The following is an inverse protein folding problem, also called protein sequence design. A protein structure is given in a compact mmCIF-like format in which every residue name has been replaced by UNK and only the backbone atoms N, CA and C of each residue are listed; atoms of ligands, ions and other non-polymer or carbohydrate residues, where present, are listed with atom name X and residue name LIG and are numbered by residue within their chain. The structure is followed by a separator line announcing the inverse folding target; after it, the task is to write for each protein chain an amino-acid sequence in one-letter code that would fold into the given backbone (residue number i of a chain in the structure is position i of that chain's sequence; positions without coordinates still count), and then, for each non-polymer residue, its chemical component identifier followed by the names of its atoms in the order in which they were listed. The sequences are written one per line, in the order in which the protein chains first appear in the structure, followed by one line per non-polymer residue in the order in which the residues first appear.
data_IF_664731480794
#
_entry.id   IF_664731480794
#
_cell.length_a   1.000
_cell.length_b   1.000
_cell.length_c   1.000
_cell.angle_alpha   90.00
_cell.angle_beta   90.00
_cell.angle_gamma   90.00
#
_symmetry.space_group_name_H-M   'P 1'
#
loop_
_entity.id
_entity.type
_entity.pdbx_description
1 polymer ?
#
# COMPACT_ATOMS: atom_id res chain seq x y z
N UNK A 1 6.32 -13.90 20.34
CA UNK A 1 4.74 -13.63 20.13
C UNK A 1 4.51 -12.52 19.47
N UNK A 2 3.75 -12.31 18.19
CA UNK A 2 3.19 -11.71 17.28
C UNK A 2 2.18 -10.64 18.35
N UNK A 3 2.65 -8.71 18.08
CA UNK A 3 1.62 -8.46 19.26
C UNK A 3 1.05 -6.97 18.16
N UNK A 4 1.86 -6.89 16.88
CA UNK A 4 0.99 -6.51 16.29
C UNK A 4 1.43 -6.53 14.56
N UNK A 5 0.09 -5.81 13.56
CA UNK A 5 0.14 -6.06 12.49
C UNK A 5 0.15 -5.03 11.65
N UNK A 6 0.71 -4.61 10.52
CA UNK A 6 1.07 -3.34 10.05
C UNK A 6 0.56 -4.01 8.54
N UNK A 7 -0.23 -2.93 7.89
CA UNK A 7 -0.79 -3.22 6.72
C UNK A 7 0.21 -2.13 5.40
N UNK A 8 0.45 -2.66 4.04
CA UNK A 8 0.76 -1.60 3.31
C UNK A 8 -0.96 -1.06 2.57
N UNK A 9 -1.11 -0.39 1.84
CA UNK A 9 -2.39 0.07 1.13
C UNK A 9 -2.66 -0.40 0.15
N UNK A 10 -1.65 0.51 -0.89
CA UNK A 10 -2.29 0.44 -2.47
C UNK A 10 -2.10 -1.09 -2.71
N UNK A 11 -2.91 -1.92 -3.59
CA UNK A 11 -3.12 -3.52 -3.46
C UNK A 11 -3.31 -4.56 -2.68
N UNK A 12 -3.07 -3.26 -1.16
CA UNK A 12 -2.93 -4.83 -0.10
C UNK A 12 -4.77 -3.98 0.76
N UNK A 13 -4.63 -3.28 0.90
CA UNK A 13 -6.73 -2.98 1.24
C UNK A 13 -6.94 -2.21 0.70
N UNK A 14 -6.77 -1.63 -0.15
CA UNK A 14 -7.27 -0.46 -1.58
C UNK A 14 -6.96 -0.72 -3.17
N UNK A 15 -7.42 -1.00 -3.76
CA UNK A 15 -7.93 -0.78 -5.18
C UNK A 15 -7.60 0.09 -6.00
N UNK A 16 -6.50 0.53 -6.57
CA UNK A 16 -5.82 0.98 -7.57
C UNK A 16 -6.57 1.71 -8.77
N UNK A 17 -7.31 0.99 -8.89
CA UNK A 17 -8.55 1.06 -10.51
C UNK A 17 -9.26 2.83 -10.07
N UNK A 18 -9.35 3.08 -9.11
CA UNK A 18 -10.05 4.65 -9.27
C UNK A 18 -9.09 5.72 -9.21
N UNK A 19 -7.96 5.33 -8.76
CA UNK A 19 -6.68 6.04 -8.64
C UNK A 19 -6.03 6.11 -10.41
N UNK A 20 -6.17 5.74 -10.88
CA UNK A 20 -5.20 5.61 -12.26
C UNK A 20 -6.54 6.13 -13.01
N UNK A 21 -7.59 5.37 -13.11
CA UNK A 21 -9.30 6.32 -13.90
C UNK A 21 -8.96 7.38 -13.67
N UNK A 22 -9.14 7.72 -12.45
CA UNK A 22 -9.17 9.31 -12.53
C UNK A 22 -7.66 10.30 -12.86
N UNK A 23 -6.19 9.47 -13.00
CA UNK A 23 -5.63 10.28 -13.61
C UNK A 23 -5.67 9.84 -15.37
N UNK A 24 -6.04 8.91 -15.54
CA UNK A 24 -6.44 8.78 -17.39
C UNK A 24 -7.67 9.81 -17.59
N UNK A 25 -8.74 9.79 -17.22
CA UNK A 25 -9.82 11.02 -17.31
C UNK A 25 -9.32 11.93 -17.64
N UNK A 26 -8.23 12.32 -16.46
CA UNK A 26 -8.34 13.81 -16.16
C UNK A 26 -7.04 14.33 -17.16
N UNK A 27 -6.31 13.56 -17.93
CA UNK A 27 -4.97 13.78 -19.05
C UNK A 27 -5.99 13.38 -20.30
N UNK A 28 -7.09 12.48 -20.65
CA UNK A 28 -7.68 12.51 -21.25
C UNK A 28 -6.80 11.22 -22.37
N UNK A 29 -7.22 10.26 -21.35
CA UNK A 29 -5.96 9.19 -22.20
C UNK A 29 -6.58 7.96 -21.36
N UNK A 30 -6.92 7.28 -22.36
CA UNK A 30 -7.96 5.87 -22.52
C UNK A 30 -7.12 5.06 -21.47
N UNK A 31 -8.11 4.50 -20.41
CA UNK A 31 -7.71 4.25 -19.04
C UNK A 31 -6.73 2.77 -19.49
N UNK A 32 -7.14 2.25 -19.92
CA UNK A 32 -6.46 0.88 -20.14
C UNK A 32 -5.02 0.79 -20.61
N UNK A 33 -4.80 1.99 -21.44
CA UNK A 33 -3.76 2.89 -22.10
C UNK A 33 -2.84 3.32 -20.52
N UNK A 34 -3.23 3.63 -20.12
CA UNK A 34 -2.55 4.50 -18.90
C UNK A 34 -2.18 3.25 -17.53
N UNK A 35 -3.21 2.15 -17.52
CA UNK A 35 -3.19 1.23 -16.47
C UNK A 35 -2.26 0.21 -17.06
N UNK A 36 -1.85 0.18 -18.20
CA UNK A 36 -0.73 -1.11 -18.77
C UNK A 36 0.31 -0.96 -18.93
N UNK A 37 0.33 0.42 -18.77
CA UNK A 37 2.03 1.06 -19.14
C UNK A 37 2.54 1.73 -17.65
N UNK A 38 1.35 1.64 -16.36
CA UNK A 38 1.95 1.47 -15.10
C UNK A 38 2.53 0.33 -14.81
N UNK A 39 1.54 -0.70 -15.40
CA UNK A 39 1.98 -2.31 -14.74
C UNK A 39 3.60 -2.29 -15.49
N UNK A 40 3.61 -1.88 -16.91
CA UNK A 40 4.87 -1.91 -17.34
C UNK A 40 6.40 -1.31 -17.16
N UNK A 41 6.22 -0.15 -16.88
CA UNK A 41 7.13 0.70 -16.08
C UNK A 41 7.49 0.01 -14.46
N UNK A 42 6.58 -0.08 -13.91
CA UNK A 42 6.98 -0.78 -12.55
C UNK A 42 6.96 -2.26 -12.91
N UNK A 43 7.02 -2.67 -13.64
CA UNK A 43 7.92 -4.15 -14.16
C UNK A 43 8.97 -4.21 -14.48
N UNK A 44 10.05 -3.07 -14.91
CA UNK A 44 10.71 -2.58 -15.22
C UNK A 44 12.11 -1.81 -13.96
N UNK A 45 11.00 -2.06 -12.81
CA UNK A 45 12.03 -0.74 -11.74
C UNK A 45 11.82 0.10 -12.01
N UNK A 46 11.21 0.90 -12.18
CA UNK A 46 10.91 1.93 -12.59
C UNK A 46 9.51 2.96 -11.55
N UNK A 47 9.51 4.35 -11.62
CA UNK A 47 8.38 5.14 -10.77
C UNK A 47 7.14 4.84 -11.82
N UNK A 48 5.95 4.45 -10.95
CA UNK A 48 4.59 4.56 -11.76
C UNK A 48 4.07 5.63 -12.59
N UNK A 49 4.61 6.61 -12.18
CA UNK A 49 4.20 8.19 -12.74
C UNK A 49 4.98 7.87 -14.13
N UNK A 50 6.36 7.24 -14.27
CA UNK A 50 7.05 7.31 -15.28
C UNK A 50 6.14 6.86 -16.85
N UNK A 51 4.82 5.86 -16.57
CA UNK A 51 3.66 5.53 -17.06
C UNK A 51 3.31 6.99 -18.03
N UNK A 52 2.94 8.10 -16.86
CA UNK A 52 2.34 9.38 -17.42
C UNK A 52 3.56 10.45 -17.97
N UNK A 53 4.41 10.16 -17.83
CA UNK A 53 5.73 11.01 -18.20
C UNK A 53 5.72 10.30 -19.95
N UNK A 54 5.74 9.00 -19.99
CA UNK A 54 5.99 8.74 -21.19
C UNK A 54 4.63 9.11 -22.52
N UNK A 55 3.35 9.54 -22.11
CA UNK A 55 2.35 9.74 -22.52
C UNK A 55 2.24 11.53 -22.68
N UNK A 56 2.84 11.91 -22.04
CA UNK A 56 2.61 13.70 -21.68
C UNK A 56 4.57 13.79 -21.35
N UNK A 57 5.43 13.78 -22.10
CA UNK A 57 6.92 14.50 -22.19
C UNK A 57 6.71 15.48 -21.72
N UNK A 58 7.38 15.94 -20.16
CA UNK A 58 7.34 17.05 -19.66
C UNK A 58 6.43 17.60 -18.74
N UNK A 59 5.51 16.70 -18.27
CA UNK A 59 4.41 17.00 -17.83
C UNK A 59 4.95 17.56 -16.25
N UNK A 60 4.19 18.26 -15.64
CA UNK A 60 4.33 18.78 -13.91
C UNK A 60 3.40 17.95 -13.01
N UNK A 61 3.94 16.79 -12.45
CA UNK A 61 2.30 16.28 -11.95
C UNK A 61 2.40 16.10 -10.64
N UNK A 62 3.11 17.26 -9.99
CA UNK A 62 2.69 18.45 -8.99
C UNK A 62 1.47 18.82 -9.20
N UNK A 63 2.22 20.01 -10.33
CA UNK A 63 1.04 20.98 -10.63
C UNK A 63 -0.56 20.84 -11.40
N UNK A 64 -0.17 19.41 -11.80
CA UNK A 64 -1.50 18.51 -12.48
C UNK A 64 -2.04 17.81 -10.93
N UNK A 65 -1.18 17.46 -10.24
CA UNK A 65 -2.05 16.84 -8.61
C UNK A 65 -2.78 18.18 -8.52
N UNK A 66 -2.21 19.36 -7.95
CA UNK A 66 -3.19 20.98 -7.66
C UNK A 66 -3.95 20.95 -8.61
N UNK A 67 -3.88 21.16 -9.96
CA UNK A 67 -4.32 21.81 -11.13
C UNK A 67 -6.22 20.70 -10.63
N UNK A 68 -5.80 19.48 -10.50
CA UNK A 68 -7.18 18.58 -10.24
C UNK A 68 -7.89 18.60 -8.88
N UNK A 69 -7.07 19.16 -7.82
CA UNK A 69 -7.71 19.70 -6.60
C UNK A 69 -8.31 20.58 -6.41
N UNK A 70 -8.16 21.66 -7.35
CA UNK A 70 -8.86 23.18 -7.77
C UNK A 70 -10.04 23.00 -8.38
N UNK A 71 -10.15 21.66 -9.32
CA UNK A 71 -11.06 21.72 -10.30
C UNK A 71 -12.45 20.18 -9.84
N UNK A 72 -11.85 20.25 -8.31
CA UNK A 72 -13.06 19.00 -7.22
C UNK A 72 -12.73 17.56 -7.96
N UNK A 73 -11.19 17.23 -9.03
CA UNK A 73 -11.31 16.66 -9.41
C UNK A 73 -9.93 15.80 -8.65
N UNK A 74 -9.51 15.89 -8.04
CA UNK A 74 -8.68 15.32 -6.86
C UNK A 74 -8.91 13.67 -6.43
N UNK A 75 -7.54 13.00 -5.44
CA UNK A 75 -8.14 12.27 -5.31
C UNK A 75 -9.37 12.18 -4.10
N UNK A 76 -9.83 10.67 -4.35
CA UNK A 76 -11.00 10.01 -4.01
C UNK A 76 -11.22 8.58 -3.22
N UNK A 77 -11.23 8.42 -2.33
CA UNK A 77 -11.47 6.86 -2.02
C UNK A 77 -12.74 6.87 -0.58
N UNK A 78 -13.12 5.70 -1.13
CA UNK A 78 -14.65 5.38 -0.65
C UNK A 78 -14.06 3.80 -0.22
N UNK A 79 -15.80 3.62 0.70
CA UNK A 79 -15.29 1.75 1.12
C UNK A 79 -15.30 1.34 -0.21
N UNK A 80 -15.90 1.60 -1.40
CA UNK A 80 -15.98 0.36 -2.71
C UNK A 80 -14.91 0.16 -3.17
N UNK A 81 -13.92 1.15 -2.56
CA UNK A 81 -12.36 1.29 -3.31
C UNK A 81 -11.89 0.02 -3.00
N UNK A 82 -12.50 -0.52 -1.15
CA UNK A 82 -11.34 -1.53 -0.27
C UNK A 82 -11.88 -3.17 -0.85
N UNK A 83 -10.65 -4.18 -0.90
CA UNK A 83 -11.13 -5.25 -1.40
C UNK A 83 -12.08 -5.74 0.15
N UNK A 84 -12.90 -6.84 -0.19
CA UNK A 84 -13.74 -7.26 0.55
C UNK A 84 -13.26 -7.66 1.87
N UNK A 85 -11.62 -8.56 2.17
CA UNK A 85 -11.74 -8.92 3.20
C UNK A 85 -10.88 -8.04 4.56
N UNK A 86 -10.90 -6.99 3.58
CA UNK A 86 -10.39 -5.72 4.68
C UNK A 86 -10.94 -5.54 6.43
N UNK A 87 -12.47 -5.42 6.33
CA UNK A 87 -13.09 -4.98 7.69
C UNK A 87 -12.88 -6.20 8.46
N UNK A 88 -13.39 -7.14 7.81
CA UNK A 88 -13.37 -8.63 8.50
C UNK A 88 -11.92 -8.84 9.25
N UNK A 89 -11.15 -8.98 8.29
CA UNK A 89 -9.87 -9.35 8.77
C UNK A 89 -9.64 -8.18 9.85
N UNK A 90 -9.12 -7.04 9.58
CA UNK A 90 -8.75 -5.96 10.40
C UNK A 90 -8.88 -5.95 11.82
N UNK A 91 -10.68 -6.45 12.02
CA UNK A 91 -11.38 -6.22 13.16
C UNK A 91 -11.39 -7.80 13.68
N UNK A 92 -10.81 -8.68 13.26
CA UNK A 92 -10.55 -10.21 14.02
C UNK A 92 -9.47 -10.08 14.34
N UNK A 93 -8.17 -9.48 13.93
CA UNK A 93 -7.12 -9.09 14.43
C UNK A 93 -7.08 -7.89 15.59
N UNK A 94 -7.96 -6.93 15.84
CA UNK A 94 -8.22 -6.00 16.88
C UNK A 94 -9.01 -7.19 18.06
N UNK A 95 -9.67 -7.91 17.82
CA UNK A 95 -10.47 -8.63 18.44
C UNK A 95 -9.49 -9.72 19.40
N UNK A 96 -8.88 -10.32 18.53
CA UNK A 96 -7.64 -11.13 19.02
C UNK A 96 -6.74 -10.47 19.86
N UNK A 97 -7.36 -9.12 19.85
CA UNK A 97 -5.94 -7.92 21.18
C UNK A 97 -5.07 -7.95 20.58
N UNK A 98 -4.26 -7.67 18.86
CA UNK A 98 -3.46 -7.36 18.10
C UNK A 98 -3.35 -5.68 17.71
N UNK A 99 -2.15 -4.98 17.57
CA UNK A 99 -2.11 -3.79 17.51
C UNK A 99 -2.39 -3.70 15.90
N UNK A 100 -3.26 -2.94 15.32
CA UNK A 100 -3.14 -3.11 13.97
C UNK A 100 -3.10 -1.82 13.21
N UNK A 101 -1.99 -1.98 12.05
CA UNK A 101 -1.67 -0.44 11.98
C UNK A 101 -1.87 -0.58 10.51
N UNK A 102 -2.02 1.05 9.70
CA UNK A 102 -2.18 0.71 7.89
C UNK A 102 -1.06 2.20 7.91
N UNK A 103 -0.01 1.47 7.06
CA UNK A 103 0.66 2.60 6.60
C UNK A 103 1.60 2.22 5.35
N UNK A 104 1.35 3.00 3.98
CA UNK A 104 1.53 2.67 3.14
C UNK A 104 2.49 4.65 2.30
N UNK A 105 3.27 4.11 0.99
CA UNK A 105 3.73 5.20 0.42
C UNK A 105 2.15 6.02 -0.65
N UNK A 106 1.43 6.77 0.17
CA UNK A 106 0.63 7.48 -0.16
C UNK A 106 0.38 8.66 0.53
N UNK A 107 -0.27 9.66 -0.26
CA UNK A 107 -0.21 11.43 -0.49
C UNK A 107 -0.87 11.56 1.40
N UNK A 108 -0.67 12.20 1.93
CA UNK A 108 -1.29 13.43 3.27
C UNK A 108 -2.89 13.31 3.17
N UNK A 109 -3.55 13.19 1.77
CA UNK A 109 -5.06 13.53 1.65
C UNK A 109 -5.34 12.03 1.23
N UNK A 110 -4.80 11.24 0.88
CA UNK A 110 -5.68 9.42 0.69
C UNK A 110 -5.51 9.32 2.60
N UNK A 111 -4.31 9.80 2.94
CA UNK A 111 -4.30 9.59 4.90
C UNK A 111 -5.27 9.72 5.32
N UNK A 112 -6.11 11.14 5.53
CA UNK A 112 -7.40 11.75 5.94
C UNK A 112 -7.78 11.22 5.45
N UNK A 113 -8.48 10.42 3.95
CA UNK A 113 -9.83 9.79 3.39
C UNK A 113 -9.60 8.70 4.14
N UNK A 114 -8.34 7.80 3.87
CA UNK A 114 -8.53 5.83 5.00
C UNK A 114 -8.96 6.52 6.38
N UNK A 115 -8.48 7.41 7.16
CA UNK A 115 -9.23 8.06 8.79
C UNK A 115 -10.78 8.19 8.39
N UNK A 116 -10.99 8.36 7.61
CA UNK A 116 -12.53 9.18 7.24
C UNK A 116 -13.43 7.72 7.05
N UNK A 117 -12.72 6.75 6.76
CA UNK A 117 -13.65 5.07 6.28
C UNK A 117 -13.45 4.58 7.72
N UNK A 118 -12.97 5.49 8.74
CA UNK A 118 -13.23 4.43 10.34
C UNK A 118 -13.04 2.81 10.55
N UNK A 119 -11.69 2.45 9.84
CA UNK A 119 -11.45 0.93 9.63
C UNK A 119 -11.02 0.64 11.00
N UNK A 120 -10.92 -1.02 11.24
CA UNK A 120 -10.65 -1.40 12.59
C UNK A 120 -9.23 -1.15 12.81
N UNK A 121 -8.47 -0.13 12.93
CA UNK A 121 -6.95 -0.03 13.11
C UNK A 121 -6.58 0.84 14.29
N UNK A 122 -5.56 0.95 14.99
CA UNK A 122 -5.22 1.65 15.88
C UNK A 122 -4.56 3.09 15.21
N UNK A 123 -3.73 2.50 14.09
CA UNK A 123 -2.77 4.18 13.29
C UNK A 123 -3.01 3.85 12.18
N UNK A 124 -3.24 5.16 11.73
CA UNK A 124 -3.46 5.06 9.86
C UNK A 124 -2.42 5.91 9.49
N UNK A 125 -1.57 5.90 8.69
CA UNK A 125 -0.54 7.15 8.44
C UNK A 125 0.12 6.70 7.35
N UNK A 126 0.48 7.80 6.18
CA UNK A 126 1.51 7.37 5.22
C UNK A 126 2.82 7.84 4.99
N UNK A 127 3.14 7.50 4.07
CA UNK A 127 4.86 8.37 3.61
C UNK A 127 4.50 9.65 3.20
N UNK A 128 3.69 10.10 3.04
CA UNK A 128 3.41 12.02 2.88
C UNK A 128 3.46 12.21 4.41
N UNK A 129 2.52 12.04 5.13
CA UNK A 129 2.76 12.75 6.81
C UNK A 129 3.64 12.27 7.49
N UNK A 130 4.75 10.98 7.18
CA UNK A 130 6.30 10.91 7.72
C UNK A 130 7.10 11.30 7.18
N UNK A 131 6.92 11.63 6.33
CA UNK A 131 8.19 12.68 5.45
C UNK A 131 9.46 11.51 4.91
N UNK A 132 8.94 10.25 5.19
CA UNK A 132 9.28 8.84 4.58
C UNK A 132 8.96 8.07 3.89
N UNK A 133 9.65 7.10 3.33
CA UNK A 133 8.92 6.65 2.10
C UNK A 133 9.84 5.12 1.92
N UNK A 134 8.65 3.98 1.66
CA UNK A 134 9.44 2.95 1.41
C UNK A 134 10.22 3.00 0.33
N UNK A 135 11.48 2.11 0.02
CA UNK A 135 11.50 0.92 1.07
C UNK A 135 12.79 1.56 1.58
N UNK A 136 12.60 2.75 2.18
CA UNK A 136 14.38 3.46 2.89
C UNK A 136 13.46 2.80 4.39
N UNK A 137 14.48 2.46 5.06
CA UNK A 137 14.46 1.80 6.38
C UNK A 137 14.14 2.73 7.43
N UNK A 138 13.62 4.10 7.48
CA UNK A 138 12.96 4.93 8.57
C UNK A 138 11.80 4.32 7.96
N UNK A 139 11.16 4.16 7.04
CA UNK A 139 9.29 3.96 6.58
C UNK A 139 9.17 2.57 7.82
N UNK A 140 10.47 2.06 8.23
CA UNK A 140 9.47 0.66 9.01
C UNK A 140 10.18 1.06 10.31
N UNK A 141 11.20 1.93 10.67
CA UNK A 141 11.20 2.59 11.85
C UNK A 141 9.95 2.96 12.80
N UNK A 142 9.47 4.09 11.50
CA UNK A 142 8.11 4.89 11.88
C UNK A 142 6.72 3.51 12.29
N UNK A 143 6.96 2.30 11.69
CA UNK A 143 5.60 1.27 11.58
C UNK A 143 6.14 0.92 13.12
N UNK A 144 7.67 0.42 13.50
CA UNK A 144 8.16 -0.13 15.23
C UNK A 144 7.41 0.80 16.29
N UNK A 145 8.14 2.44 15.98
CA UNK A 145 7.69 2.95 17.04
C UNK A 145 6.00 3.45 17.07
N UNK A 146 5.33 3.13 15.93
CA UNK A 146 3.67 3.11 15.98
C UNK A 146 3.16 1.53 16.75
N UNK A 147 3.75 1.09 16.45
CA UNK A 147 3.48 -0.22 17.13
C UNK A 147 3.64 -0.71 18.67
N UNK A 148 4.63 0.04 18.84
CA UNK A 148 5.22 0.21 20.52
C UNK A 148 5.72 -0.75 21.11
N UNK A 149 6.20 -2.10 20.12
CA UNK A 149 6.74 -3.36 20.44
C UNK A 149 7.98 -3.42 19.70
N UNK A 150 8.31 -4.73 20.01
CA UNK A 150 10.13 -5.16 19.23
C UNK A 150 9.67 -5.24 18.01
N UNK A 151 10.58 -5.14 17.08
CA UNK A 151 10.65 -5.13 15.74
C UNK A 151 10.04 -6.74 15.34
N UNK A 152 10.83 -7.52 15.96
CA UNK A 152 10.44 -9.04 16.09
C UNK A 152 8.84 -9.55 16.16
N UNK A 153 8.11 -8.92 16.68
CA UNK A 153 6.97 -8.85 17.35
C UNK A 153 5.84 -7.89 16.54
N UNK A 154 6.10 -7.84 15.26
CA UNK A 154 5.86 -6.90 14.35
C UNK A 154 5.89 -7.80 13.12
N UNK A 155 4.91 -8.08 12.46
CA UNK A 155 4.40 -8.35 11.14
C UNK A 155 3.85 -6.78 10.28
N UNK A 156 4.68 -6.97 9.11
CA UNK A 156 4.65 -6.58 8.12
C UNK A 156 3.85 -7.23 6.73
N UNK A 157 2.95 -6.43 6.50
CA UNK A 157 2.13 -7.30 4.97
C UNK A 157 1.81 -6.57 3.87
N UNK A 158 2.58 -7.17 2.97
CA UNK A 158 2.02 -6.14 1.68
C UNK A 158 2.44 -7.14 0.54
N UNK A 159 1.83 -6.58 -0.80
CA UNK A 159 1.62 -6.91 -1.92
C UNK A 159 2.90 -7.02 -2.97
N UNK A 160 4.00 -5.71 -2.64
CA UNK A 160 5.23 -5.00 -3.23
C UNK A 160 6.76 -6.04 -2.41
N UNK A 161 6.81 -7.15 -3.27
CA UNK A 161 8.51 -7.84 -2.57
C UNK A 161 9.59 -6.62 -2.15
N UNK A 162 9.73 -5.95 -3.31
CA UNK A 162 11.10 -4.66 -3.10
C UNK A 162 10.68 -3.54 -2.25
N UNK A 163 9.05 -3.49 -2.47
CA UNK A 163 8.96 -2.05 -1.37
C UNK A 163 8.64 -2.75 -0.14
N UNK A 164 7.82 -3.86 -0.01
CA UNK A 164 7.37 -4.14 1.30
C UNK A 164 7.71 -5.00 2.16
N UNK A 165 8.31 -6.27 1.47
CA UNK A 165 8.78 -7.07 1.63
C UNK A 165 10.29 -7.45 2.02
N UNK A 166 11.16 -7.42 1.18
CA UNK A 166 12.65 -7.30 1.66
C UNK A 166 13.03 -6.28 2.69
N UNK A 167 12.64 -4.93 2.25
CA UNK A 167 13.26 -3.75 3.28
C UNK A 167 12.41 -4.06 4.84
N UNK A 168 11.40 -4.73 5.09
CA UNK A 168 11.12 -5.01 6.27
C UNK A 168 11.17 -6.05 6.29
N UNK A 169 11.77 -6.88 5.78
CA UNK A 169 12.62 -8.67 6.20
C UNK A 169 14.24 -8.10 7.34
N UNK A 170 14.33 -6.76 7.73
CA UNK A 170 15.48 -6.72 7.55
C UNK A 170 15.37 -6.25 9.09
N UNK A 171 13.99 -6.17 9.89
CA UNK A 171 14.00 -6.10 11.22
C UNK A 171 12.87 -6.55 12.18
N UNK A 172 11.71 -6.71 10.81
CA UNK A 172 10.35 -6.89 10.94
C UNK A 172 10.48 -8.73 10.48
N UNK A 173 8.70 -9.02 11.04
CA UNK A 173 8.49 -10.25 10.09
C UNK A 173 7.62 -9.47 9.44
N UNK A 174 7.40 -10.75 8.39
CA UNK A 174 6.24 -10.19 6.72
C UNK A 174 6.18 -11.38 6.41
N UNK A 175 4.67 -10.68 6.06
CA UNK A 175 3.53 -11.66 5.17
C UNK A 175 3.67 -10.76 3.87
N UNK A 176 3.80 -11.79 2.42
CA UNK A 176 3.39 -11.47 1.10
C UNK A 176 2.14 -12.09 0.98
N UNK A 177 1.39 -10.63 0.50
CA UNK A 177 0.09 -10.72 -0.25
C UNK A 177 0.25 -11.55 -1.81
N UNK A 178 -0.44 -11.83 -2.52
CA UNK A 178 -0.25 -12.46 -3.30
C UNK A 178 -1.71 -11.76 -3.75
N UNK A 179 -1.54 -10.62 -4.29
CA UNK A 179 -2.78 -9.65 -4.39
C UNK A 179 -2.40 -8.66 -5.35
N UNK A 180 -3.20 -8.24 -6.18
CA UNK A 180 -2.61 -6.64 -7.31
C UNK A 180 -1.77 -7.05 -8.08
N UNK A 181 -1.26 -6.56 -8.99
CA UNK A 181 0.10 -6.59 -10.51
C UNK A 181 0.74 -7.19 -9.75
N UNK A 182 1.39 -6.63 -8.20
CA UNK A 182 2.85 -6.57 -8.44
C UNK A 182 2.87 -8.17 -7.28
N UNK A 183 1.73 -8.09 -6.18
CA UNK A 183 1.86 -9.89 -5.26
C UNK A 183 1.88 -11.04 -6.75
N UNK A 184 1.12 -10.61 -7.38
CA UNK A 184 0.98 -11.83 -8.77
C UNK A 184 2.41 -11.87 -9.67
N UNK A 185 2.84 -10.71 -10.20
CA UNK A 185 3.83 -11.01 -10.83
C UNK A 185 5.26 -11.04 -10.39
N UNK A 186 5.54 -11.03 -9.45
CA UNK A 186 6.69 -11.20 -8.57
C UNK A 186 6.61 -11.96 -7.65
N UNK A 187 5.64 -13.42 -7.18
CA UNK A 187 5.64 -14.03 -6.15
C UNK A 187 6.29 -14.74 -6.58
N UNK A 188 7.32 -15.54 -7.36
CA UNK A 188 8.10 -16.69 -7.30
C UNK A 188 9.70 -15.48 -7.30
N UNK A 189 9.71 -14.34 -7.11
CA UNK A 189 11.20 -13.76 -6.65
C UNK A 189 11.83 -14.10 -5.80
N UNK A 190 13.31 -13.75 -5.54
CA UNK A 190 13.88 -13.82 -4.13
C UNK A 190 13.68 -12.80 -3.11
N UNK A 191 13.18 -11.57 -3.62
CA UNK A 191 12.54 -10.98 -2.61
C UNK A 191 11.32 -11.19 -1.94
N UNK A 192 10.68 -11.85 -3.07
CA UNK A 192 9.45 -12.70 -2.17
C UNK A 192 9.67 -13.38 -1.30
N UNK A 193 10.23 -14.63 -1.91
CA UNK A 193 11.14 -15.62 -0.94
C UNK A 193 11.43 -14.84 0.15
N UNK A 194 11.95 -14.00 0.42
CA UNK A 194 12.12 -13.47 1.95
C UNK A 194 11.00 -13.24 2.78
N UNK A 195 10.02 -13.23 2.28
CA UNK A 195 8.62 -13.68 3.40
C UNK A 195 8.88 -14.23 4.55
N UNK A 196 8.28 -14.04 5.53
CA UNK A 196 8.32 -15.60 6.58
C UNK A 196 6.99 -16.37 5.97
N UNK A 197 6.02 -15.33 5.82
CA UNK A 197 4.34 -16.25 5.40
C UNK A 197 4.34 -15.81 4.16
N UNK A 198 3.26 -16.57 3.06
CA UNK A 198 2.88 -16.06 1.66
C UNK A 198 1.54 -16.49 2.15
N UNK A 199 0.64 -15.27 1.51
CA UNK A 199 -0.53 -15.30 2.14
C UNK A 199 -1.80 -15.22 0.54
N UNK A 200 -2.69 -15.75 0.40
CA UNK A 200 -3.94 -14.95 -0.60
C UNK A 200 -4.54 -14.12 -0.25
N UNK A 201 -5.46 -14.24 0.70
CA UNK A 201 -5.97 -13.14 1.89
C UNK A 201 -5.64 -12.41 2.92
N UNK A 202 -6.26 -11.29 3.53
CA UNK A 202 -6.13 -10.94 4.50
C UNK A 202 -6.54 -11.93 6.18
N UNK A 203 -7.49 -13.02 5.47
CA UNK A 203 -7.98 -13.78 6.74
C UNK A 203 -7.49 -14.66 6.89
N UNK A 204 -5.94 -14.73 6.19
CA UNK A 204 -4.62 -15.86 6.34
C UNK A 204 -4.25 -15.59 7.71
N UNK A 205 -4.01 -14.27 7.75
CA UNK A 205 -3.05 -13.03 8.66
C UNK A 205 -3.05 -14.05 10.25
N UNK A 206 -4.49 -13.98 10.62
CA UNK A 206 -4.77 -14.34 12.12
C UNK A 206 -3.86 -15.76 11.89
N UNK A 207 -4.26 -16.54 11.22
CA UNK A 207 -4.15 -17.65 11.43
C UNK A 207 -2.35 -18.12 11.45
N UNK A 208 -1.41 -17.34 10.37
CA UNK A 208 -0.13 -17.61 10.40
C UNK A 208 0.64 -16.97 11.70
N UNK A 209 0.40 -16.02 12.44
CA UNK A 209 0.82 -15.71 13.40
C UNK A 209 0.41 -16.12 15.28
N UNK A 210 -0.31 -16.91 15.15
CA UNK A 210 -0.55 -17.42 16.32
C UNK A 210 0.19 -18.85 16.85
#
# INVERSE_FOLDING_TARGET
MIRAVAFDIGETLVRDDRYWTAWADWLNIPRHTLSALVGAVVAQGRDNADAVRLLRPGIDLTAEYHAREAAGRGEQLDESDLYDDVRPALAALQDAGLRVIIAGNQTTKAGRLLRALDLPADVVATSGEWGVAKPQPGFFGRIVAAAGTAPYETVYVGDHPANDIAPAAAGLRTAHLRRGPWGHLWADTPEAAAADWHIDSLHDVLAIIR
#
